data_IF_821963082921
#
_entry.id   IF_821963082921
#
_cell.length_a   1.000
_cell.length_b   1.000
_cell.length_c   1.000
_cell.angle_alpha   90.00
_cell.angle_beta   90.00
_cell.angle_gamma   90.00
#
_symmetry.space_group_name_H-M   'P 1'
#
loop_
_entity.id
_entity.type
_entity.pdbx_description
1 polymer ?
#
# COMPACT_ATOMS: atom_id res chain seq x y z
N UNK A 1 -9.65 -11.52 10.08
CA UNK A 1 -8.91 -10.27 10.04
C UNK A 1 -9.33 -9.06 9.04
N UNK A 2 -8.98 -7.97 9.67
CA UNK A 2 -9.68 -6.49 8.82
C UNK A 2 -8.49 -6.47 7.54
N UNK A 3 -8.83 -6.63 6.21
CA UNK A 3 -8.37 -5.80 4.69
C UNK A 3 -8.79 -4.61 4.49
N UNK A 4 -9.25 -4.12 5.39
CA UNK A 4 -9.43 -2.35 4.73
C UNK A 4 -8.10 -2.04 4.82
N UNK A 5 -7.69 -1.01 4.36
CA UNK A 5 -6.44 -0.47 4.10
C UNK A 5 -6.92 1.40 3.93
N UNK A 6 -6.19 2.47 4.64
CA UNK A 6 -6.71 3.38 4.75
C UNK A 6 -5.34 4.16 4.38
N UNK A 7 -5.25 5.24 3.93
CA UNK A 7 -3.85 6.27 3.06
C UNK A 7 -4.77 7.59 3.40
N UNK A 8 -4.20 8.35 4.43
CA UNK A 8 -4.76 9.24 4.91
C UNK A 8 -3.57 10.55 5.01
N UNK A 9 -2.81 9.93 5.23
CA UNK A 9 -1.28 11.18 5.19
C UNK A 9 0.13 10.46 5.69
N UNK A 10 1.21 10.88 6.00
CA UNK A 10 2.61 10.28 6.08
C UNK A 10 3.07 9.53 7.16
N UNK A 11 1.72 9.64 8.46
CA UNK A 11 1.67 9.34 9.64
C UNK A 11 0.54 8.81 10.06
N UNK A 12 -0.37 8.31 8.82
CA UNK A 12 -1.86 7.67 8.85
C UNK A 12 -1.99 6.76 7.99
N UNK A 13 -1.47 5.97 7.73
CA UNK A 13 -1.68 4.82 6.55
C UNK A 13 -1.45 3.45 6.71
N UNK A 14 -1.81 2.22 6.04
CA UNK A 14 -1.80 1.20 5.98
C UNK A 14 -1.10 0.29 5.05
N UNK A 15 -0.15 -1.02 5.40
CA UNK A 15 0.24 -1.11 4.50
C UNK A 15 -0.57 -3.24 4.08
N UNK A 16 -0.53 -3.33 3.23
CA UNK A 16 -0.81 -5.11 3.17
C UNK A 16 0.36 -6.20 3.49
N UNK A 17 0.16 -7.11 4.77
CA UNK A 17 1.19 -8.43 4.74
C UNK A 17 0.17 -9.44 4.77
N UNK A 18 1.38 -10.38 4.73
CA UNK A 18 0.77 -11.58 4.92
C UNK A 18 0.19 -12.09 6.54
N UNK A 19 -0.64 -13.14 6.22
CA UNK A 19 -1.41 -13.46 8.04
C UNK A 19 -0.11 -13.57 8.90
N UNK A 20 0.96 -13.89 8.69
CA UNK A 20 1.30 -14.99 9.50
C UNK A 20 1.02 -16.14 10.20
N UNK A 21 1.90 -16.68 11.25
CA UNK A 21 3.47 -16.22 11.66
C UNK A 21 4.40 -15.92 11.00
N UNK A 22 4.03 -17.17 9.91
CA UNK A 22 5.07 -17.82 9.24
C UNK A 22 5.79 -16.49 8.02
N UNK A 23 6.55 -16.00 7.63
CA UNK A 23 6.80 -15.13 6.60
C UNK A 23 6.75 -16.10 5.29
N UNK A 24 6.07 -15.15 4.48
CA UNK A 24 5.63 -15.99 3.32
C UNK A 24 5.90 -14.18 2.03
N UNK A 25 6.60 -14.70 1.20
CA UNK A 25 6.43 -13.77 -0.28
C UNK A 25 5.10 -13.07 -0.77
N UNK A 26 4.95 -11.59 -1.05
CA UNK A 26 3.75 -11.00 -1.61
C UNK A 26 3.01 -11.70 -2.68
N UNK A 27 3.69 -12.07 -3.63
CA UNK A 27 3.05 -12.78 -4.92
C UNK A 27 2.45 -14.40 -4.45
N UNK A 28 2.76 -14.70 -3.31
CA UNK A 28 2.34 -15.86 -2.87
C UNK A 28 0.77 -15.91 -1.97
N UNK A 29 0.97 -14.83 -1.54
CA UNK A 29 -0.17 -14.19 -0.59
C UNK A 29 -1.33 -13.14 -0.79
N UNK A 30 -1.35 -12.56 -1.70
CA UNK A 30 -1.90 -11.46 -2.28
C UNK A 30 -3.51 -11.57 -2.50
N UNK A 31 -4.19 -12.29 -2.33
CA UNK A 31 -5.21 -12.72 -2.29
C UNK A 31 -5.81 -12.55 -0.43
N UNK A 32 -4.80 -13.15 -0.17
CA UNK A 32 -5.30 -12.98 1.32
C UNK A 32 -4.66 -12.49 2.88
N UNK A 33 -3.88 -11.50 2.05
CA UNK A 33 -3.24 -10.19 2.67
C UNK A 33 -4.49 -9.71 3.86
N UNK A 34 -3.58 -9.33 4.88
CA UNK A 34 -4.34 -8.35 5.93
C UNK A 34 -3.70 -6.72 6.44
N UNK A 35 -4.85 -5.84 6.73
CA UNK A 35 -3.95 -5.00 6.81
C UNK A 35 -3.04 -4.41 8.08
N UNK A 36 -2.20 -3.94 8.07
CA UNK A 36 -1.33 -3.50 9.61
C UNK A 36 -1.08 -1.79 8.97
N UNK A 37 -2.04 -0.97 9.92
CA UNK A 37 -1.70 0.41 10.23
C UNK A 37 -0.82 1.19 10.69
N UNK A 38 -0.51 1.99 10.52
CA UNK A 38 0.21 2.99 11.54
C UNK A 38 -0.48 3.53 12.88
N UNK A 39 -2.08 3.12 12.68
CA UNK A 39 -3.12 3.68 13.58
C UNK A 39 -4.12 3.00 13.96
N UNK A 40 -4.20 2.58 15.58
CA UNK A 40 -5.19 1.76 16.49
C UNK A 40 -6.74 2.27 15.98
N UNK A 41 -7.52 1.18 16.48
CA UNK A 41 -8.93 1.49 16.29
C UNK A 41 -9.61 1.17 15.29
N UNK A 42 -8.88 0.43 13.95
CA UNK A 42 -9.78 0.23 12.07
C UNK A 42 -10.14 -1.34 12.59
N UNK A 43 -9.91 -2.53 13.62
CA UNK A 43 -9.99 -3.55 13.28
C UNK A 43 -8.78 -4.39 12.40
N UNK A 44 -7.76 -3.47 12.64
CA UNK A 44 -6.56 -3.83 11.23
C UNK A 44 -5.23 -4.27 12.72
N UNK A 45 -4.25 -4.83 12.21
CA UNK A 45 -3.15 -5.05 13.12
C UNK A 45 -2.32 -3.90 12.64
N UNK A 46 -1.56 -3.43 13.96
CA UNK A 46 -0.14 -2.08 13.37
C UNK A 46 0.61 -2.72 13.13
N UNK A 47 1.40 -1.65 12.50
CA UNK A 47 2.50 -1.89 12.01
C UNK A 47 3.47 -1.87 13.08
N UNK A 48 4.45 -2.55 13.71
CA UNK A 48 5.46 -2.64 14.60
C UNK A 48 6.33 -1.60 14.57
N UNK A 49 6.84 -0.89 15.68
CA UNK A 49 8.13 -0.30 15.95
C UNK A 49 9.20 -0.32 15.25
N UNK A 50 10.20 0.12 14.32
CA UNK A 50 10.99 -0.06 13.46
C UNK A 50 11.21 -0.40 12.47
N UNK A 51 9.67 -1.04 12.04
CA UNK A 51 9.88 -1.55 10.56
C UNK A 51 9.88 -0.45 9.66
N UNK A 52 8.84 0.87 9.93
CA UNK A 52 9.42 1.75 8.76
C UNK A 52 10.94 3.03 8.67
N UNK A 53 11.57 3.09 7.74
CA UNK A 53 12.58 3.26 8.09
C UNK A 53 12.56 5.34 7.43
N UNK A 54 11.95 5.09 6.22
CA UNK A 54 11.46 6.19 5.14
C UNK A 54 9.86 5.68 5.01
N UNK A 55 9.38 7.06 4.76
CA UNK A 55 8.06 7.39 4.69
C UNK A 55 8.06 8.91 3.67
N UNK A 56 7.51 8.68 2.61
CA UNK A 56 7.16 9.72 1.55
C UNK A 56 6.04 9.96 0.86
N UNK A 57 5.28 10.86 1.55
CA UNK A 57 3.47 10.98 1.20
C UNK A 57 3.67 12.10 0.16
N UNK A 58 3.23 11.89 -1.23
CA UNK A 58 2.40 12.98 -1.63
C UNK A 58 0.52 12.97 -2.25
N UNK A 59 0.34 14.43 -1.81
CA UNK A 59 -0.67 14.80 -2.28
C UNK A 59 -0.92 15.34 -3.61
N UNK A 60 -2.00 14.64 -4.71
CA UNK A 60 -2.31 15.76 -6.25
C UNK A 60 -3.85 15.97 -5.80
N UNK A 61 -4.55 16.84 -6.80
CA UNK A 61 -5.94 16.92 -7.31
C UNK A 61 -6.38 15.67 -7.71
N UNK A 62 -5.36 14.45 -8.11
CA UNK A 62 -5.97 13.74 -8.67
C UNK A 62 -6.09 11.66 -7.74
N UNK A 63 -4.75 12.12 -7.52
CA UNK A 63 -4.74 10.74 -6.13
C UNK A 63 -3.67 11.48 -4.87
N UNK A 64 -3.59 10.16 -4.33
CA UNK A 64 -2.62 10.36 -2.67
C UNK A 64 -1.44 9.23 -2.94
N UNK A 65 -0.18 9.57 -2.61
CA UNK A 65 0.85 8.01 -2.58
C UNK A 65 1.46 8.12 -1.50
N UNK A 66 1.38 7.21 -0.80
CA UNK A 66 2.86 6.80 -0.03
C UNK A 66 3.38 6.08 -0.47
N UNK A 67 5.05 6.22 -0.09
CA UNK A 67 5.80 5.32 -0.24
C UNK A 67 6.98 5.10 0.48
N UNK A 68 7.76 4.40 0.55
CA UNK A 68 9.18 4.56 1.50
C UNK A 68 9.84 3.02 1.73
N UNK A 69 10.73 2.89 2.49
CA UNK A 69 11.43 1.12 3.28
C UNK A 69 11.51 1.18 4.37
N UNK A 70 11.48 -0.07 4.79
CA UNK A 70 11.09 -0.91 5.92
C UNK A 70 12.10 -2.15 6.37
N UNK A 71 11.27 -2.45 7.08
CA UNK A 71 11.92 -4.21 7.68
C UNK A 71 10.54 -4.54 7.31
N UNK A 72 9.94 -4.68 6.43
CA UNK A 72 8.82 -5.69 6.18
C UNK A 72 8.75 -7.57 6.96
N UNK A 73 9.85 -7.85 7.31
CA UNK A 73 9.84 -9.23 7.84
C UNK A 73 9.03 -8.55 8.93
N UNK A 74 9.04 -7.80 9.68
CA UNK A 74 8.20 -7.25 10.80
C UNK A 74 6.70 -7.46 10.71
N UNK A 75 6.24 -7.55 9.51
CA UNK A 75 4.68 -7.32 9.02
C UNK A 75 4.60 -9.13 8.16
N UNK A 76 5.67 -10.16 8.17
CA UNK A 76 5.63 -10.94 7.68
C UNK A 76 5.96 -11.41 6.33
N UNK A 77 6.55 -10.71 5.28
CA UNK A 77 7.11 -10.41 4.25
C UNK A 77 8.13 -11.29 4.38
N UNK A 78 8.21 -12.35 3.43
CA UNK A 78 9.57 -12.90 3.19
C UNK A 78 10.66 -12.47 2.51
N UNK A 79 11.82 -12.15 2.71
CA UNK A 79 12.72 -12.27 2.13
C UNK A 79 13.43 -12.87 0.72
N UNK A 80 12.26 -14.26 0.88
CA UNK A 80 12.52 -14.74 -1.01
C UNK A 80 11.34 -15.04 -1.09
N UNK A 81 11.18 -14.77 -2.21
CA UNK A 81 9.93 -14.89 -3.04
C UNK A 81 9.52 -13.57 -3.81
N UNK A 82 10.65 -12.43 -3.72
CA UNK A 82 10.31 -11.18 -4.25
C UNK A 82 8.94 -10.56 -3.82
N UNK A 83 8.44 -9.22 -4.26
CA UNK A 83 7.68 -8.75 -3.99
C UNK A 83 6.58 -8.84 -4.99
N UNK A 84 5.45 -8.39 -4.51
CA UNK A 84 3.96 -8.71 -5.39
C UNK A 84 3.11 -7.17 -5.90
N UNK A 85 2.04 -6.97 -6.40
CA UNK A 85 1.60 -6.08 -6.78
C UNK A 85 -0.02 -6.63 -6.11
N UNK A 86 -0.63 -5.15 -5.51
CA UNK A 86 -2.00 -5.38 -5.10
C UNK A 86 -2.84 -4.62 -6.02
N UNK A 87 -4.20 -5.03 -6.36
CA UNK A 87 -5.09 -4.08 -6.82
C UNK A 87 -6.64 -4.61 -6.82
N UNK A 88 -7.74 -3.49 -7.47
CA UNK A 88 -8.75 -3.84 -6.86
C UNK A 88 -9.40 -5.30 -7.88
N UNK A 89 -8.78 -5.17 -9.23
CA UNK A 89 -9.38 -6.00 -9.92
C UNK A 89 -9.02 -7.21 -10.10
N UNK A 90 -7.46 -7.49 -9.09
CA UNK A 90 -6.90 -8.99 -9.33
C UNK A 90 -7.10 -9.50 -10.76
N UNK A 91 -6.55 -10.72 -11.54
CA UNK A 91 -6.67 -11.29 -12.53
C UNK A 91 -8.08 -12.30 -12.86
N UNK A 92 -8.76 -12.17 -12.22
CA UNK A 92 -10.57 -12.75 -12.29
C UNK A 92 -11.23 -11.59 -11.19
N UNK A 93 -10.67 -10.30 -11.33
CA UNK A 93 -11.82 -9.12 -11.33
C UNK A 93 -12.50 -9.13 -9.82
N UNK A 94 -11.96 -9.72 -8.54
CA UNK A 94 -12.22 -10.36 -7.32
C UNK A 94 -11.24 -9.50 -6.54
N UNK A 95 -10.02 -8.88 -7.31
CA UNK A 95 -9.00 -7.94 -6.25
C UNK A 95 -8.47 -8.57 -5.71
N UNK A 96 -7.00 -8.05 -5.72
CA UNK A 96 -5.64 -8.71 -4.65
C UNK A 96 -5.66 -7.33 -3.52
N UNK A 97 -5.89 -8.04 -2.38
CA UNK A 97 -6.64 -8.99 -1.85
C UNK A 97 -8.32 -9.20 -2.52
N UNK A 98 -8.47 -10.64 -2.02
CA UNK A 98 -10.01 -10.20 -2.34
C UNK A 98 -11.04 -9.99 -1.25
N UNK A 99 -12.05 -8.79 -1.53
CA UNK A 99 -12.71 -8.13 -0.75
C UNK A 99 -12.11 -6.94 0.32
N UNK A 100 -10.50 -6.92 -0.55
CA UNK A 100 -9.76 -5.71 0.32
C UNK A 100 -10.46 -4.09 -0.16
N UNK A 101 -10.78 -3.50 0.71
CA UNK A 101 -11.25 -2.08 0.60
C UNK A 101 -10.67 -0.83 0.64
N UNK A 102 -10.16 0.00 0.06
CA UNK A 102 -9.64 1.07 0.20
C UNK A 102 -10.00 2.46 0.86
N UNK A 103 -9.74 2.85 1.66
CA UNK A 103 -10.46 4.75 2.48
C UNK A 103 -9.36 5.60 2.34
N UNK A 104 -9.45 6.86 2.55
CA UNK A 104 -9.17 8.18 2.29
C UNK A 104 -9.74 8.73 2.82
N UNK A 105 -8.96 10.07 3.46
CA UNK A 105 -10.09 11.54 3.60
C UNK A 105 -9.18 12.55 3.14
N UNK A 106 -7.56 11.63 2.13
CA UNK A 106 -7.37 13.21 1.80
C UNK A 106 -7.97 13.75 0.86
N UNK A 107 -8.92 13.85 -0.03
CA UNK A 107 -9.66 14.78 -0.74
C UNK A 107 -11.08 15.10 0.00
N UNK A 108 -11.13 15.06 1.23
CA UNK A 108 -12.09 15.88 2.48
C UNK A 108 -12.77 15.12 3.10
N UNK A 109 -13.70 14.76 2.83
CA UNK A 109 -14.06 13.54 4.14
C UNK A 109 -13.60 12.14 3.72
N UNK A 110 -13.63 11.13 4.86
CA UNK A 110 -13.49 10.02 4.89
C UNK A 110 -14.47 9.05 3.69
N UNK A 111 -13.76 8.35 2.35
CA UNK A 111 -14.58 7.64 1.46
C UNK A 111 -13.71 6.62 1.42
N UNK A 112 -14.85 5.59 0.72
CA UNK A 112 -14.07 4.33 -0.37
C UNK A 112 -13.08 5.26 -1.32
N UNK A 113 -12.47 4.63 -1.57
CA UNK A 113 -12.00 4.49 -3.78
C UNK A 113 -11.75 3.18 -3.84
N UNK A 114 -12.10 3.47 -4.83
CA UNK A 114 -12.34 2.33 -6.17
C UNK A 114 -11.16 1.73 -7.09
N UNK A 115 -10.00 2.73 -7.68
CA UNK A 115 -8.84 2.92 -8.22
C UNK A 115 -7.50 2.83 -7.11
N UNK A 116 -7.12 2.32 -7.28
CA UNK A 116 -5.85 1.54 -6.31
C UNK A 116 -4.64 1.43 -6.81
N UNK A 117 -3.55 1.11 -6.38
CA UNK A 117 -2.60 0.37 -6.89
C UNK A 117 -1.39 0.16 -5.70
N UNK A 118 -0.75 -1.29 -5.20
CA UNK A 118 0.00 -1.08 -4.15
C UNK A 118 1.24 -1.71 -4.32
N UNK A 119 2.54 -1.76 -4.23
CA UNK A 119 3.40 -2.76 -4.46
C UNK A 119 4.04 -3.16 -3.09
N UNK A 120 4.63 -3.95 -2.89
CA UNK A 120 5.55 -4.21 -1.72
C UNK A 120 6.27 -5.40 -1.81
N UNK A 121 7.36 -5.28 -1.46
CA UNK A 121 8.66 -5.92 -1.30
C UNK A 121 8.95 -6.48 0.44
N UNK A 122 10.37 -7.06 0.64
CA UNK A 122 10.72 -7.39 1.76
C UNK A 122 11.18 -5.39 2.57
N UNK A 123 11.71 -4.67 1.80
CA UNK A 123 12.32 -3.53 1.90
C UNK A 123 11.34 -2.16 1.05
N UNK A 124 11.04 -2.29 -0.07
CA UNK A 124 10.19 -1.37 -0.04
C UNK A 124 8.63 -1.37 -0.01
N UNK A 125 7.78 -0.35 -0.81
CA UNK A 125 6.13 0.00 -0.54
C UNK A 125 6.33 1.16 -1.22
N UNK A 126 5.59 0.93 -2.23
CA UNK A 126 4.18 1.95 -2.80
C UNK A 126 2.75 1.77 -2.70
N UNK A 127 2.17 2.55 -2.44
CA UNK A 127 0.73 2.81 -2.44
C UNK A 127 -0.16 4.06 -3.35
N UNK A 128 -0.49 3.53 -4.05
CA UNK A 128 -1.05 5.20 -4.55
C UNK A 128 -2.93 4.86 -4.32
N UNK A 129 -3.85 5.48 -4.25
CA UNK A 129 -5.07 5.79 -4.04
C UNK A 129 -5.70 6.90 -4.87
N UNK A 130 -6.63 6.60 -5.99
CA UNK A 130 -7.08 7.55 -6.76
C UNK A 130 -7.94 7.91 -6.46
N UNK A 131 -8.35 9.11 -6.87
CA UNK A 131 -9.83 10.25 -6.43
C UNK A 131 -10.72 9.17 -7.61
N UNK A 132 -11.97 9.01 -6.99
CA UNK A 132 -13.07 8.10 -7.62
C UNK A 132 -13.43 9.58 -8.91
N UNK A 133 -13.64 8.81 -10.02
CA UNK A 133 -13.47 9.80 -11.24
C UNK A 133 -13.40 9.65 -12.47
N UNK A 134 -13.33 9.91 -13.92
CA UNK A 134 -13.58 9.19 -15.36
C UNK A 134 -11.89 9.17 -15.57
N UNK A 135 -10.81 9.88 -14.65
CA UNK A 135 -9.23 9.79 -14.68
C UNK A 135 -9.05 8.47 -13.69
N UNK A 136 -9.62 7.63 -13.13
CA UNK A 136 -8.85 7.05 -12.09
C UNK A 136 -8.11 5.55 -12.35
N UNK A 137 -8.81 5.21 -13.64
CA UNK A 137 -8.49 4.20 -13.90
C UNK A 137 -6.49 4.70 -14.56
N UNK A 138 -6.69 5.75 -15.45
CA UNK A 138 -5.44 6.12 -15.88
C UNK A 138 -4.51 6.53 -14.73
N UNK A 139 -4.70 7.06 -13.61
CA UNK A 139 -3.23 7.45 -12.59
C UNK A 139 -3.51 6.22 -11.66
N UNK A 140 -4.34 5.06 -11.53
CA UNK A 140 -3.87 4.01 -11.18
C UNK A 140 -4.14 2.64 -11.78
N UNK A 141 -2.87 2.94 -13.04
CA UNK A 141 -2.66 1.88 -13.39
C UNK A 141 -2.60 0.89 -13.25
N UNK A 142 -3.34 -0.64 -13.51
CA UNK A 142 -2.63 -1.87 -13.01
C UNK A 142 -2.20 -2.84 -13.88
N UNK A 143 -1.20 -2.27 -14.94
CA UNK A 143 -1.04 -3.47 -16.43
C UNK A 143 0.27 -3.37 -16.36
N UNK A 144 1.31 -3.03 -15.31
CA UNK A 144 2.63 -3.11 -15.06
C UNK A 144 2.67 -4.17 -13.71
N UNK A 145 2.33 -5.29 -13.91
CA UNK A 145 2.30 -5.45 -12.30
C UNK A 145 3.96 -6.19 -11.89
N UNK A 146 4.79 -6.26 -12.69
CA UNK A 146 6.12 -6.30 -12.39
C UNK A 146 7.27 -5.28 -12.37
N UNK A 147 6.37 -4.03 -12.84
CA UNK A 147 7.88 -3.06 -13.10
C UNK A 147 7.80 -2.74 -11.55
N UNK A 148 7.23 -2.77 -10.65
CA UNK A 148 7.55 -2.15 -9.26
C UNK A 148 7.31 -0.91 -8.63
N UNK A 149 7.57 -0.53 -7.61
CA UNK A 149 7.53 1.07 -7.11
C UNK A 149 8.27 2.24 -7.65
N UNK A 150 9.34 1.53 -8.34
CA UNK A 150 10.48 3.16 -9.31
C UNK A 150 9.97 3.39 -10.44
N UNK A 151 9.37 2.24 -10.84
CA UNK A 151 8.32 2.45 -12.58
C UNK A 151 6.96 3.01 -12.24
N UNK A 152 6.01 2.70 -11.49
CA UNK A 152 4.43 2.45 -11.49
C UNK A 152 4.67 4.68 -10.67
N UNK A 153 5.23 4.38 -9.61
CA UNK A 153 5.00 5.33 -8.76
C UNK A 153 6.22 5.86 -8.23
N UNK A 154 7.17 6.43 -9.28
CA UNK A 154 8.76 7.35 -9.41
C UNK A 154 7.76 8.45 -7.59
N UNK A 155 9.12 8.18 -7.15
CA UNK A 155 9.20 9.28 -6.08
C UNK A 155 10.79 9.63 -6.20
N UNK A 156 11.02 10.84 -5.46
CA UNK A 156 12.38 11.18 -4.64
C UNK A 156 13.14 10.05 -3.96
N UNK A 157 14.27 10.49 -4.75
CA UNK A 157 14.80 9.14 -3.82
C UNK A 157 14.82 9.02 -2.30
N UNK A 158 14.51 7.37 -1.50
CA UNK A 158 14.75 7.07 -0.39
C UNK A 158 15.95 7.74 0.23
N UNK A 159 15.42 8.40 1.03
CA UNK A 159 16.51 8.63 2.52
C UNK A 159 15.92 8.24 3.77
N UNK A 160 17.27 7.20 4.09
CA UNK A 160 16.87 6.54 5.31
C UNK A 160 16.52 7.75 6.53
N UNK A 161 15.93 7.69 7.47
CA UNK A 161 15.11 8.40 8.67
C UNK A 161 14.36 9.45 7.81
N UNK A 162 14.09 9.84 6.79
CA UNK A 162 13.32 11.24 5.95
C UNK A 162 11.84 10.31 6.22
N UNK A 163 10.73 11.00 7.09
CA UNK A 163 9.46 11.34 6.96
C UNK A 163 8.85 12.53 6.77
N UNK A 164 8.31 12.49 5.53
CA UNK A 164 7.82 13.90 4.38
C UNK A 164 6.49 13.99 3.73
N UNK A 165 6.02 14.66 4.08
CA UNK A 165 4.81 15.09 3.06
C UNK A 165 4.54 16.46 2.03
N UNK A 166 4.27 15.96 1.03
CA UNK A 166 3.96 16.93 -0.27
C UNK A 166 2.57 17.11 -0.95
N UNK A 167 2.23 18.04 -0.81
CA UNK A 167 1.22 19.01 -0.94
C UNK A 167 0.87 19.76 -1.65
#
# INVERSE_FOLDING_TARGET
MCQNLYLNSATDFCLWGPQGPEPVGIGNSEREVVSYCTKAGRGTRLIPPGTLRSVHFVRTPHYVQVSGTGLFENIHISKVGGGGELDPHGEDGLGNPIGGLVFTNAFGKLAQAHEWTSFIDENHFCLRVCKDGDMAADYCKHIYDEMGCEFNMPTAPDQLGVFESCE
#
